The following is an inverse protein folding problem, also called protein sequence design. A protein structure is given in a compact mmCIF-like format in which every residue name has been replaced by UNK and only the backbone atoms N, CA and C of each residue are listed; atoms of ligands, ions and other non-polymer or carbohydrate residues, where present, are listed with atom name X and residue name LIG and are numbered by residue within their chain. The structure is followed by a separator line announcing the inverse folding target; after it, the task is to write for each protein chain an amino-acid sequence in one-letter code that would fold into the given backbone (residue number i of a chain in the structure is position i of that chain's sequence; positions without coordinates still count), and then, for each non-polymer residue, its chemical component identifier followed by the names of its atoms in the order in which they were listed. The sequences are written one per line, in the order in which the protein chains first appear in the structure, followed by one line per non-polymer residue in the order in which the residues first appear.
data_IF_172867220480
#
_entry.id   IF_172867220480
#
_cell.length_a   1.000
_cell.length_b   1.000
_cell.length_c   1.000
_cell.angle_alpha   90.00
_cell.angle_beta   90.00
_cell.angle_gamma   90.00
#
_symmetry.space_group_name_H-M   'P 1'
#
loop_
_entity.id
_entity.type
_entity.pdbx_description
1 polymer ?
#
# COMPACT_ATOMS: atom_id res chain seq x y z
N UNK A 1 34.03 8.13 -2.17
CA UNK A 1 33.66 8.42 -3.40
C UNK A 1 32.51 8.19 -3.69
N UNK A 2 31.83 8.93 -4.82
CA UNK A 2 29.94 8.50 -4.69
C UNK A 2 30.09 8.37 -6.80
N UNK A 3 28.90 7.60 -6.84
CA UNK A 3 28.55 7.46 -8.22
C UNK A 3 27.15 7.22 -8.51
N UNK A 4 27.11 7.31 -9.77
CA UNK A 4 25.68 8.09 -9.96
C UNK A 4 25.09 7.03 -11.38
N UNK A 5 23.59 7.02 -11.80
CA UNK A 5 23.21 6.60 -12.57
C UNK A 5 21.97 8.24 -13.07
N UNK A 6 22.17 8.52 -14.27
CA UNK A 6 21.77 9.63 -15.15
C UNK A 6 20.28 9.17 -15.85
N UNK A 7 19.44 9.64 -15.92
CA UNK A 7 18.05 9.04 -16.70
C UNK A 7 17.55 10.43 -17.32
N UNK A 8 17.70 10.02 -18.85
CA UNK A 8 17.12 11.19 -19.58
C UNK A 8 15.69 10.60 -20.14
N UNK A 9 14.89 11.26 -19.69
CA UNK A 9 13.33 11.15 -20.53
C UNK A 9 13.36 12.08 -21.81
N UNK A 10 13.31 10.84 -23.13
CA UNK A 10 13.47 11.51 -24.42
C UNK A 10 12.55 11.90 -24.84
N UNK A 11 10.81 11.96 -24.57
CA UNK A 11 9.97 12.55 -24.87
C UNK A 11 9.02 13.58 -23.47
N UNK A 12 10.26 13.67 -22.62
CA UNK A 12 9.67 14.00 -21.30
C UNK A 12 8.38 13.80 -20.94
N UNK A 13 8.31 12.45 -20.87
CA UNK A 13 7.13 11.60 -20.44
C UNK A 13 7.54 10.55 -19.65
N UNK A 14 6.74 10.06 -19.13
CA UNK A 14 7.34 9.02 -18.19
C UNK A 14 5.77 7.97 -18.05
N UNK A 15 5.65 6.70 -18.57
CA UNK A 15 4.57 5.70 -18.54
C UNK A 15 5.36 4.52 -17.93
N UNK A 16 4.49 5.16 -16.52
CA UNK A 16 4.70 4.05 -15.24
C UNK A 16 3.74 4.15 -14.44
N UNK A 17 3.34 3.28 -13.65
CA UNK A 17 1.94 3.21 -12.78
C UNK A 17 2.10 2.59 -11.52
N UNK A 18 2.47 2.69 -10.26
CA UNK A 18 2.05 2.12 -9.22
C UNK A 18 0.57 1.68 -8.68
N UNK A 19 0.31 0.74 -7.99
CA UNK A 19 -1.08 0.31 -7.20
C UNK A 19 -1.75 -0.37 -8.75
N UNK A 20 -3.09 0.46 -8.96
CA UNK A 20 -3.80 -0.29 -9.75
C UNK A 20 -4.15 0.45 -11.05
N UNK A 21 -2.42 0.87 -11.39
CA UNK A 21 -2.59 1.20 -13.00
C UNK A 21 -3.34 2.53 -13.32
N UNK A 22 -3.29 3.24 -12.03
CA UNK A 22 -4.31 4.27 -12.31
C UNK A 22 -3.64 5.52 -11.68
N UNK A 23 -2.88 5.33 -10.83
CA UNK A 23 -1.49 6.37 -10.42
C UNK A 23 -0.36 6.24 -11.28
N UNK A 24 0.21 7.58 -11.41
CA UNK A 24 1.38 7.47 -11.98
C UNK A 24 2.61 7.55 -11.00
N UNK A 25 3.82 6.97 -11.58
CA UNK A 25 4.68 6.44 -10.42
C UNK A 25 5.72 7.68 -11.03
N UNK A 26 5.88 8.69 -9.76
CA UNK A 26 6.84 9.66 -9.54
C UNK A 26 7.14 9.71 -8.22
N UNK A 27 8.72 9.90 -7.85
CA UNK A 27 9.54 9.77 -8.63
C UNK A 27 9.94 8.14 -9.08
N UNK A 28 10.89 8.35 -10.26
CA UNK A 28 10.94 6.65 -10.87
C UNK A 28 11.35 5.57 -9.86
N UNK A 29 10.64 4.84 -9.60
CA UNK A 29 11.59 3.74 -8.51
C UNK A 29 13.24 2.57 -8.82
N UNK A 30 13.91 3.35 -7.87
CA UNK A 30 15.23 2.81 -8.24
C UNK A 30 15.39 1.48 -8.73
N UNK A 31 14.33 0.14 -8.17
CA UNK A 31 14.03 -1.08 -8.75
C UNK A 31 13.46 -1.29 -10.23
N UNK A 32 12.67 -0.11 -10.43
CA UNK A 32 12.83 -0.49 -12.21
C UNK A 32 13.39 0.15 -12.63
N UNK A 33 14.42 1.26 -12.30
CA UNK A 33 15.69 0.95 -13.01
C UNK A 33 16.45 -0.04 -13.70
N UNK A 34 16.76 -0.31 -12.15
CA UNK A 34 17.47 -2.25 -12.03
C UNK A 34 17.00 -3.14 -12.98
N UNK A 35 15.19 -2.85 -12.97
CA UNK A 35 14.40 -4.11 -13.99
C UNK A 35 15.01 -3.60 -15.41
N UNK A 36 15.25 -2.30 -15.71
CA UNK A 36 15.21 -1.70 -16.86
C UNK A 36 16.78 -2.46 -17.41
N UNK A 37 17.83 -2.45 -16.67
CA UNK A 37 19.44 -2.65 -16.63
C UNK A 37 19.27 -4.04 -16.54
N UNK A 38 18.64 -5.00 -15.89
CA UNK A 38 18.13 -6.67 -16.34
C UNK A 38 17.79 -7.02 -17.33
N UNK A 39 16.78 -6.04 -17.96
CA UNK A 39 16.28 -6.55 -19.32
C UNK A 39 17.05 -6.22 -20.64
N UNK A 40 18.24 -5.75 -20.05
CA UNK A 40 19.93 -5.48 -21.51
C UNK A 40 20.52 -5.74 -21.03
N UNK A 41 20.74 -7.11 -19.92
CA UNK A 41 21.43 -7.72 -19.43
C UNK A 41 22.11 -9.19 -20.43
N UNK A 42 23.25 -9.19 -21.12
CA UNK A 42 23.19 -10.62 -22.33
C UNK A 42 24.75 -11.50 -21.15
N UNK A 43 25.93 -11.31 -20.97
CA UNK A 43 26.56 -11.16 -20.59
C UNK A 43 26.79 -11.92 -18.89
N UNK A 44 27.54 -13.01 -18.77
CA UNK A 44 27.87 -13.20 -17.12
C UNK A 44 28.26 -11.93 -16.22
N UNK A 45 29.07 -11.52 -17.29
CA UNK A 45 29.82 -9.90 -16.64
C UNK A 45 29.09 -8.97 -16.13
N UNK A 46 27.96 -9.02 -17.34
CA UNK A 46 26.60 -7.91 -16.68
C UNK A 46 25.68 -8.47 -15.53
N UNK A 47 25.79 -9.67 -15.39
CA UNK A 47 24.65 -10.05 -14.03
C UNK A 47 26.19 -10.14 -13.22
N UNK A 48 26.99 -10.20 -13.25
CA UNK A 48 28.19 -9.69 -12.14
C UNK A 48 27.74 -8.58 -11.66
N UNK A 49 27.84 -7.21 -12.50
CA UNK A 49 27.85 -6.50 -12.15
C UNK A 49 26.68 -5.48 -11.26
N UNK A 50 25.26 -6.21 -12.05
CA UNK A 50 23.92 -6.51 -11.38
C UNK A 50 24.14 -6.81 -9.96
N UNK A 51 24.96 -7.98 -10.00
CA UNK A 51 25.07 -8.49 -8.50
C UNK A 51 25.46 -7.85 -7.51
N UNK A 52 26.48 -6.90 -7.69
CA UNK A 52 27.38 -5.78 -6.99
C UNK A 52 26.32 -4.53 -6.77
N UNK A 53 25.38 -4.04 -7.64
CA UNK A 53 24.34 -3.07 -8.06
C UNK A 53 23.46 -3.14 -6.81
N UNK A 54 22.75 -4.37 -6.72
CA UNK A 54 21.45 -4.83 -5.84
C UNK A 54 22.44 -5.32 -4.14
N UNK A 55 23.62 -4.97 -4.16
CA UNK A 55 23.91 -4.86 -2.41
C UNK A 55 24.92 -3.59 -2.13
N UNK A 56 24.43 -2.54 -3.59
CA UNK A 56 24.90 -1.20 -3.16
C UNK A 56 23.73 -0.63 -1.78
N UNK A 57 23.99 0.20 -0.89
CA UNK A 57 22.65 1.19 -0.48
C UNK A 57 21.93 1.60 -1.19
N UNK A 58 20.32 1.90 -0.82
CA UNK A 58 19.65 2.20 -1.15
C UNK A 58 19.61 4.27 -1.88
N UNK A 59 19.96 4.10 -3.21
CA UNK A 59 20.34 5.26 -3.91
C UNK A 59 19.41 6.32 -3.38
N UNK A 60 20.12 7.89 -3.23
CA UNK A 60 19.57 9.10 -3.11
C UNK A 60 18.69 9.04 -4.42
N UNK A 61 17.49 9.45 -4.62
CA UNK A 61 16.73 9.86 -5.93
C UNK A 61 16.60 11.60 -6.29
N UNK A 62 17.15 11.56 -7.15
CA UNK A 62 17.06 13.46 -7.60
C UNK A 62 16.33 13.34 -8.83
N UNK A 63 15.33 14.20 -9.04
CA UNK A 63 14.07 14.45 -9.64
C UNK A 63 13.48 15.48 -9.38
N UNK A 64 12.59 16.11 -10.17
CA UNK A 64 11.48 17.07 -9.60
C UNK A 64 10.73 16.75 -8.83
N UNK A 65 10.33 17.92 -8.00
CA UNK A 65 8.82 17.82 -7.00
C UNK A 65 7.50 16.80 -7.80
N UNK A 66 6.99 16.07 -6.59
CA UNK A 66 5.68 15.46 -7.15
C UNK A 66 4.78 16.43 -7.57
N UNK A 67 4.71 17.34 -6.98
CA UNK A 67 3.65 18.41 -7.07
C UNK A 67 4.04 19.46 -8.64
N UNK A 68 5.56 19.17 -8.97
CA UNK A 68 5.65 19.79 -10.32
C UNK A 68 5.47 18.39 -11.52
N UNK A 69 4.73 17.95 -11.41
CA UNK A 69 4.22 16.71 -12.47
C UNK A 69 3.04 16.63 -12.60
N UNK A 70 3.08 16.64 -13.94
CA UNK A 70 1.13 16.32 -14.87
C UNK A 70 0.84 14.67 -14.85
N UNK A 71 -0.42 13.74 -14.23
CA UNK A 71 -0.72 13.15 -14.65
C UNK A 71 -1.54 12.51 -15.69
N UNK A 72 -1.28 12.59 -16.87
CA UNK A 72 -2.31 11.95 -18.00
C UNK A 72 -2.92 10.69 -17.79
N UNK A 73 -3.74 10.23 -17.88
CA UNK A 73 -4.66 8.67 -18.01
C UNK A 73 -5.13 8.55 -19.70
N UNK A 74 -4.65 7.88 -20.29
CA UNK A 74 -5.50 7.70 -21.54
C UNK A 74 -6.23 6.27 -21.76
N UNK A 75 -7.60 5.79 -22.04
CA UNK A 75 -8.12 4.67 -22.49
C UNK A 75 -8.43 4.64 -23.42
N UNK A 76 -7.89 3.43 -23.76
CA UNK A 76 -8.29 2.95 -25.52
C UNK A 76 -8.69 1.20 -25.57
N UNK A 77 -9.49 1.24 -26.70
CA UNK A 77 -9.40 -0.53 -26.98
C UNK A 77 -8.40 -1.29 -27.36
N UNK A 78 -7.16 -1.82 -27.28
CA UNK A 78 -6.06 -2.92 -27.75
C UNK A 78 -6.48 -4.12 -28.02
N UNK A 79 -6.60 -5.02 -29.16
CA UNK A 79 -6.77 -5.82 -29.62
C UNK A 79 -5.66 -6.71 -28.54
N UNK A 80 -6.50 -7.81 -28.10
CA UNK A 80 -6.13 -8.90 -27.18
C UNK A 80 -5.71 -9.98 -27.75
N UNK A 81 -4.97 -10.78 -27.39
CA UNK A 81 -4.01 -12.23 -27.89
C UNK A 81 -5.56 -13.10 -27.77
N UNK A 82 -6.59 -13.19 -26.86
CA UNK A 82 -7.68 -13.59 -26.72
C UNK A 82 -8.45 -14.52 -27.97
N UNK A 83 -8.60 -15.36 -28.07
CA UNK A 83 -9.63 -15.69 -29.20
C UNK A 83 -11.08 -16.30 -28.71
N UNK A 84 -12.16 -15.56 -29.39
CA UNK A 84 -13.49 -16.29 -29.38
C UNK A 84 -14.28 -16.43 -30.37
N UNK A 85 -15.54 -16.74 -30.23
CA UNK A 85 -16.64 -17.71 -31.69
C UNK A 85 -16.87 -16.21 -32.06
N UNK A 86 -17.55 -15.37 -31.16
CA UNK A 86 -17.70 -13.93 -31.22
C UNK A 86 -16.92 -12.82 -30.92
N UNK A 87 -16.51 -12.44 -31.94
CA UNK A 87 -15.19 -11.39 -32.14
C UNK A 87 -15.35 -9.92 -31.38
N UNK A 88 -14.50 -8.65 -30.91
CA UNK A 88 -14.82 -7.47 -30.42
C UNK A 88 -14.11 -6.85 -31.46
N UNK A 89 -13.48 -7.21 -32.11
CA UNK A 89 -12.10 -6.78 -32.91
C UNK A 89 -12.80 -6.85 -34.50
N UNK A 90 -13.53 -5.14 -34.88
CA UNK A 90 -13.77 -5.06 -36.53
C UNK A 90 -12.85 -5.49 -37.34
N UNK A 91 -11.10 -4.77 -36.90
CA UNK A 91 -9.87 -5.45 -37.69
C UNK A 91 -9.11 -6.26 -37.80
N UNK A 92 -9.67 -7.66 -36.78
CA UNK A 92 -9.07 -8.68 -36.83
C UNK A 92 -10.15 -9.39 -35.74
N UNK A 93 -10.94 -10.21 -37.07
CA UNK A 93 -11.40 -11.72 -37.03
C UNK A 93 -11.36 -12.49 -36.08
N UNK A 94 -12.23 -13.10 -35.04
CA UNK A 94 -11.78 -13.84 -34.04
C UNK A 94 -10.82 -13.43 -32.88
N UNK A 95 -10.57 -12.25 -33.03
CA UNK A 95 -9.70 -11.56 -32.23
C UNK A 95 -10.74 -10.65 -30.89
N UNK A 96 -10.18 -10.90 -29.59
CA UNK A 96 -10.92 -10.03 -28.86
C UNK A 96 -10.27 -8.68 -28.63
N UNK A 97 -10.98 -7.79 -28.22
CA UNK A 97 -10.54 -6.55 -27.49
C UNK A 97 -11.03 -6.00 -26.52
N UNK A 98 -10.26 -5.29 -25.91
CA UNK A 98 -9.98 -5.16 -24.29
C UNK A 98 -9.78 -3.63 -24.07
N UNK A 99 -10.27 -2.93 -23.13
CA UNK A 99 -9.58 -1.48 -22.80
C UNK A 99 -8.89 -1.56 -22.05
N UNK A 100 -7.47 -0.91 -22.58
CA UNK A 100 -6.47 -0.81 -21.97
C UNK A 100 -6.41 0.85 -21.59
N UNK A 101 -6.45 1.20 -20.23
CA UNK A 101 -5.88 2.26 -19.55
C UNK A 101 -4.27 2.53 -19.18
N UNK A 102 -3.64 3.55 -19.80
CA UNK A 102 -2.49 3.70 -19.71
C UNK A 102 -2.01 4.90 -18.84
N UNK A 103 -1.37 5.03 -18.10
CA UNK A 103 -0.50 6.20 -16.69
C UNK A 103 0.43 6.66 -17.33
N UNK A 104 0.54 7.94 -17.74
CA UNK A 104 1.58 8.92 -18.01
C UNK A 104 1.87 10.24 -17.05
N UNK A 105 2.73 10.04 -16.43
CA UNK A 105 4.03 11.09 -15.81
C UNK A 105 4.27 12.25 -16.72
N UNK A 106 3.98 13.41 -16.80
CA UNK A 106 4.96 14.51 -17.47
C UNK A 106 5.64 15.62 -16.39
N UNK A 107 6.49 14.98 -16.15
CA UNK A 107 7.77 15.71 -14.92
C UNK A 107 8.21 16.93 -15.83
N UNK A 108 7.94 18.58 -14.92
CA UNK A 108 8.89 19.46 -15.11
C UNK A 108 10.30 19.34 -15.84
N UNK A 109 10.82 18.03 -15.53
CA UNK A 109 12.37 17.90 -15.77
C UNK A 109 12.26 16.84 -16.32
N UNK A 110 12.84 16.87 -17.47
CA UNK A 110 12.94 15.38 -18.06
C UNK A 110 14.28 14.55 -17.55
N UNK A 111 15.08 15.01 -16.66
CA UNK A 111 16.17 14.26 -15.96
C UNK A 111 15.88 14.00 -14.94
N UNK A 112 16.31 12.49 -14.44
CA UNK A 112 16.65 11.96 -13.31
C UNK A 112 17.85 11.59 -12.47
N UNK A 113 18.19 11.86 -11.69
CA UNK A 113 19.44 11.14 -11.08
C UNK A 113 18.99 10.23 -9.67
N UNK A 114 19.87 8.92 -9.69
CA UNK A 114 20.47 8.27 -8.68
C UNK A 114 21.70 7.94 -8.19
N UNK A 115 21.73 8.12 -7.06
CA UNK A 115 23.23 9.01 -6.75
C UNK A 115 23.47 7.81 -5.26
N UNK A 116 24.56 6.88 -5.33
CA UNK A 116 25.40 6.23 -4.04
C UNK A 116 26.24 7.38 -3.52
N UNK A 117 25.67 8.17 -2.77
CA UNK A 117 27.18 9.37 -2.41
C UNK A 117 28.38 8.67 -1.26
N UNK A 118 28.21 7.51 -0.93
CA UNK A 118 28.97 6.86 0.13
C UNK A 118 29.39 5.17 -0.73
N UNK A 119 28.84 4.81 -1.82
CA UNK A 119 29.67 3.65 -2.49
C UNK A 119 30.91 3.97 -3.73
N UNK A 120 32.00 3.25 -3.48
CA UNK A 120 32.95 3.77 -4.39
C UNK A 120 33.07 2.43 -5.37
N UNK A 121 32.99 2.63 -6.67
CA UNK A 121 32.68 1.92 -7.80
C UNK A 121 33.89 2.09 -8.88
N UNK A 122 34.07 0.77 -8.86
CA UNK A 122 35.47 -0.16 -9.47
C UNK A 122 35.56 -0.06 -11.21
N UNK A 123 36.49 0.45 -11.97
CA UNK A 123 36.71 0.45 -12.91
C UNK A 123 36.13 -0.32 -13.99
N UNK A 124 36.44 -1.89 -13.31
CA UNK A 124 35.33 -3.19 -14.37
C UNK A 124 33.93 -3.01 -14.10
N UNK A 125 33.27 -2.56 -12.77
CA UNK A 125 31.92 -2.58 -12.87
C UNK A 125 31.37 -1.30 -13.56
N UNK A 126 32.30 -0.23 -13.10
CA UNK A 126 31.57 0.79 -14.02
C UNK A 126 32.24 0.98 -15.58
N UNK A 127 32.68 0.01 -15.48
CA UNK A 127 32.88 -0.02 -17.67
C UNK A 127 32.10 -0.78 -18.02
N UNK A 128 31.19 -2.09 -17.08
CA UNK A 128 30.12 -3.03 -17.15
C UNK A 128 28.92 -1.90 -17.16
N UNK A 129 28.85 -1.29 -16.15
CA UNK A 129 27.12 -0.64 -16.06
C UNK A 129 27.57 0.55 -17.31
N UNK A 130 28.45 1.45 -17.68
CA UNK A 130 28.40 1.86 -18.83
C UNK A 130 27.98 1.49 -20.07
N UNK A 131 28.19 0.07 -20.28
CA UNK A 131 27.73 -0.85 -21.33
C UNK A 131 26.48 -0.92 -21.52
N UNK A 132 25.64 -1.61 -19.96
CA UNK A 132 24.56 -1.75 -20.20
C UNK A 132 23.54 -0.53 -20.18
N UNK A 133 23.90 0.44 -19.73
CA UNK A 133 22.98 2.14 -19.62
C UNK A 133 22.84 1.93 -20.84
N UNK A 134 23.73 2.22 -22.01
CA UNK A 134 23.25 2.19 -23.32
C UNK A 134 22.81 1.03 -23.95
N UNK A 135 22.59 0.01 -23.38
CA UNK A 135 21.13 -1.37 -24.15
C UNK A 135 20.12 -0.76 -23.61
N UNK A 136 19.72 0.31 -22.99
CA UNK A 136 18.25 0.34 -22.20
C UNK A 136 17.46 1.60 -22.91
N UNK A 137 17.08 0.76 -23.63
CA UNK A 137 15.44 1.80 -24.14
C UNK A 137 14.55 2.42 -24.14
N UNK A 138 14.33 2.02 -23.12
CA UNK A 138 12.96 2.60 -22.61
C UNK A 138 13.05 2.46 -21.21
N UNK A 139 12.39 3.35 -20.65
CA UNK A 139 12.33 2.94 -18.58
C UNK A 139 10.65 2.37 -18.61
N UNK A 140 10.29 1.86 -17.57
CA UNK A 140 8.70 1.25 -17.52
C UNK A 140 8.02 0.66 -18.51
N UNK A 141 7.42 1.25 -19.66
CA UNK A 141 7.03 0.93 -20.76
C UNK A 141 7.60 1.43 -21.88
N UNK A 142 7.45 0.73 -23.21
CA UNK A 142 8.22 0.87 -24.54
C UNK A 142 8.11 2.27 -25.10
N UNK A 143 6.66 3.11 -24.45
CA UNK A 143 6.40 4.55 -24.98
C UNK A 143 7.05 5.44 -24.07
N UNK A 144 8.15 4.89 -23.30
CA UNK A 144 9.11 6.07 -22.20
C UNK A 144 10.21 5.80 -22.85
N UNK A 145 10.89 6.37 -23.90
CA UNK A 145 11.85 6.53 -24.14
C UNK A 145 12.70 7.13 -23.60
N UNK A 146 13.78 6.58 -23.45
CA UNK A 146 15.44 7.22 -22.24
C UNK A 146 16.93 7.01 -22.79
N UNK A 147 17.41 7.76 -22.29
CA UNK A 147 18.93 7.39 -22.70
C UNK A 147 19.44 7.47 -20.62
N UNK A 148 20.28 6.74 -20.57
CA UNK A 148 20.60 6.06 -19.37
C UNK A 148 22.18 6.28 -19.11
N UNK A 149 22.76 6.78 -18.50
CA UNK A 149 24.28 7.12 -18.42
C UNK A 149 25.07 6.68 -16.90
N UNK A 150 26.21 6.64 -16.56
CA UNK A 150 26.78 6.54 -14.92
C UNK A 150 27.92 7.61 -15.37
N UNK A 151 28.43 7.48 -14.02
CA UNK A 151 29.36 8.28 -13.75
C UNK A 151 29.68 7.84 -12.59
N UNK A 152 31.37 7.93 -11.87
CA UNK A 152 32.14 7.86 -10.90
C UNK A 152 31.88 8.69 -10.06
N UNK A 153 30.98 9.81 -10.11
CA UNK A 153 30.48 10.91 -9.47
C UNK A 153 29.15 11.29 -9.22
N UNK A 154 28.40 12.00 -8.37
CA UNK A 154 27.00 12.88 -8.36
C UNK A 154 26.98 14.15 -9.38
N UNK A 155 25.96 14.12 -9.67
CA UNK A 155 26.02 14.67 -11.13
C UNK A 155 25.62 15.88 -10.54
N UNK A 156 26.59 17.03 -11.58
CA UNK A 156 26.00 18.89 -10.91
C UNK A 156 24.52 19.12 -10.35
N UNK A 157 24.26 19.35 -9.28
CA UNK A 157 22.93 20.09 -8.34
C UNK A 157 22.37 21.26 -9.78
N UNK A 158 21.07 20.34 -10.03
CA UNK A 158 20.13 21.17 -10.65
C UNK A 158 19.11 22.09 -10.04
N UNK A 159 18.57 23.29 -10.44
CA UNK A 159 17.57 24.10 -9.38
C UNK A 159 16.16 23.36 -9.85
N UNK A 160 15.86 22.70 -10.60
CA UNK A 160 14.16 21.89 -11.15
C UNK A 160 14.28 20.48 -10.12
N UNK A 161 15.50 20.05 -9.43
CA UNK A 161 15.74 19.08 -8.61
C UNK A 161 15.41 18.84 -7.11
N UNK A 162 15.09 18.46 -6.74
CA UNK A 162 14.64 17.61 -5.42
C UNK A 162 15.26 16.64 -4.85
N UNK A 163 15.57 16.42 -3.61
CA UNK A 163 16.53 14.88 -3.31
C UNK A 163 15.86 14.12 -2.05
N UNK A 164 15.39 13.12 -2.57
CA UNK A 164 14.50 12.23 -2.15
C UNK A 164 15.66 11.03 -1.48
N UNK A 165 15.51 11.01 -0.16
CA UNK A 165 16.41 10.59 0.80
C UNK A 165 15.89 9.68 1.57
N UNK A 166 16.38 8.07 1.27
CA UNK A 166 15.91 7.03 2.43
C UNK A 166 15.56 7.24 4.06
N UNK A 167 14.07 7.28 4.35
CA UNK A 167 13.90 7.75 5.56
C UNK A 167 13.12 7.05 6.50
N UNK A 168 12.93 6.77 8.11
CA UNK A 168 12.64 5.62 8.78
C UNK A 168 11.22 6.18 8.38
N UNK A 169 11.01 4.11 9.00
CA UNK A 169 9.01 4.11 8.11
C UNK A 169 8.56 5.02 9.42
N UNK A 170 7.25 5.82 8.29
CA UNK A 170 6.35 6.44 9.13
C UNK A 170 6.80 8.32 9.24
N UNK A 171 7.48 8.61 8.43
CA UNK A 171 8.19 10.12 8.15
C UNK A 171 7.05 10.69 8.04
N UNK A 172 6.65 11.74 8.49
CA UNK A 172 5.34 12.50 7.22
C UNK A 172 5.86 13.26 6.45
N UNK A 173 5.11 12.89 4.89
CA UNK A 173 5.40 13.54 3.73
C UNK A 173 6.35 12.43 2.97
N UNK A 174 6.63 11.16 3.52
CA UNK A 174 7.29 10.69 2.66
C UNK A 174 6.51 9.77 1.72
N UNK A 175 7.29 9.60 0.41
CA UNK A 175 7.07 8.20 -0.27
C UNK A 175 7.59 7.16 -0.74
N UNK A 176 6.99 5.74 -0.81
CA UNK A 176 7.21 4.77 -0.76
C UNK A 176 8.12 4.10 -2.10
N UNK A 177 9.45 4.07 -2.24
CA UNK A 177 10.25 3.92 -3.47
C UNK A 177 10.50 2.43 -3.26
N UNK A 178 10.03 1.42 -4.66
CA UNK A 178 10.95 -0.07 -4.94
C UNK A 178 12.38 0.41 -4.78
N UNK A 179 13.07 -0.34 -3.83
CA UNK A 179 14.57 -0.32 -4.34
C UNK A 179 15.24 -1.95 -4.67
N UNK A 180 16.09 -2.30 -5.19
CA UNK A 180 16.86 -3.38 -5.55
C UNK A 180 17.23 -4.07 -4.23
N UNK A 181 17.35 -5.22 -3.75
CA UNK A 181 17.65 -5.81 -2.43
C UNK A 181 18.89 -6.74 -2.64
N UNK A 182 19.33 -7.82 -1.99
CA UNK A 182 20.56 -8.78 -2.39
C UNK A 182 19.67 -9.94 -2.76
N UNK A 183 19.99 -10.87 -3.78
CA UNK A 183 18.98 -11.64 -4.40
C UNK A 183 18.03 -11.69 -5.83
N UNK A 184 18.16 -10.05 -5.66
CA UNK A 184 16.57 -9.61 -6.89
C UNK A 184 17.27 -10.14 -8.22
N UNK A 185 18.58 -10.06 -8.56
CA UNK A 185 18.42 -11.12 -9.86
C UNK A 185 18.06 -12.04 -10.43
N UNK A 186 18.51 -13.04 -8.40
CA UNK A 186 18.47 -14.35 -9.29
C UNK A 186 16.45 -14.59 -9.10
N UNK A 187 15.82 -13.75 -8.50
CA UNK A 187 14.41 -13.97 -8.16
C UNK A 187 14.28 -13.21 -9.30
N UNK A 188 14.30 -12.45 -10.33
CA UNK A 188 13.89 -11.72 -11.40
C UNK A 188 14.52 -12.70 -12.51
N UNK A 189 15.68 -12.92 -12.72
CA UNK A 189 15.70 -14.87 -13.58
C UNK A 189 14.77 -16.19 -13.17
N UNK A 190 14.48 -16.35 -12.14
CA UNK A 190 13.48 -17.30 -11.53
C UNK A 190 12.25 -17.39 -12.42
N UNK A 191 11.91 -15.99 -11.76
CA UNK A 191 10.76 -15.22 -12.41
C UNK A 191 10.59 -15.73 -14.32
N UNK A 192 11.38 -15.02 -14.41
CA UNK A 192 11.12 -14.60 -16.40
C UNK A 192 11.04 -16.41 -16.51
N UNK A 193 11.97 -17.33 -16.26
CA UNK A 193 12.39 -18.56 -16.76
C UNK A 193 10.98 -19.32 -16.39
N UNK A 194 10.08 -18.85 -15.24
CA UNK A 194 8.44 -19.71 -14.83
C UNK A 194 7.76 -18.85 -15.70
N UNK A 195 7.94 -17.86 -16.82
CA UNK A 195 7.08 -17.26 -17.15
C UNK A 195 6.47 -15.82 -16.43
N UNK A 196 6.87 -15.85 -15.28
CA UNK A 196 6.34 -14.59 -14.74
C UNK A 196 6.65 -13.27 -14.80
N UNK A 197 5.81 -12.46 -14.72
CA UNK A 197 6.37 -10.77 -14.80
C UNK A 197 7.32 -10.33 -13.30
N UNK A 198 8.21 -9.54 -14.10
CA UNK A 198 9.25 -8.68 -12.76
C UNK A 198 8.61 -7.84 -11.68
N UNK A 199 7.11 -7.33 -11.89
CA UNK A 199 5.87 -6.82 -10.84
C UNK A 199 6.02 -8.01 -9.79
N UNK A 200 5.33 -9.05 -10.27
CA UNK A 200 5.31 -10.38 -9.48
C UNK A 200 6.09 -10.63 -8.55
N UNK A 201 7.40 -10.19 -8.83
CA UNK A 201 8.60 -10.43 -7.73
C UNK A 201 8.72 -9.25 -6.51
N UNK A 202 8.93 -10.01 -5.35
CA UNK A 202 8.99 -9.53 -4.13
C UNK A 202 10.26 -7.97 -4.16
N UNK A 203 9.91 -6.96 -4.09
CA UNK A 203 10.49 -5.85 -4.08
C UNK A 203 10.82 -5.11 -2.70
N UNK A 204 11.60 -4.98 -2.22
CA UNK A 204 11.52 -4.00 -0.57
C UNK A 204 11.10 -2.62 -0.87
N UNK A 205 10.60 -1.70 -0.09
CA UNK A 205 9.98 -0.65 -0.44
C UNK A 205 10.24 0.04 0.69
N UNK A 206 11.27 1.28 0.71
CA UNK A 206 11.51 2.05 1.44
C UNK A 206 10.73 3.46 1.69
N UNK A 207 10.87 4.02 2.43
CA UNK A 207 10.29 5.55 2.69
C UNK A 207 11.75 6.87 2.16
N UNK A 208 11.29 7.53 1.30
CA UNK A 208 11.73 8.66 1.16
C UNK A 208 11.46 9.96 1.27
N UNK A 209 12.08 10.72 1.95
CA UNK A 209 11.95 11.99 2.03
C UNK A 209 12.11 13.14 1.14
N UNK A 210 11.91 14.26 0.90
CA UNK A 210 12.78 15.47 0.27
C UNK A 210 12.79 16.47 1.54
N UNK A 211 12.37 16.45 2.60
CA UNK A 211 12.85 17.39 3.91
C UNK A 211 14.71 16.84 4.19
N UNK A 212 15.37 17.78 4.09
CA UNK A 212 16.77 17.83 4.45
C UNK A 212 17.05 18.11 6.24
N UNK A 213 16.36 17.42 6.71
CA UNK A 213 15.90 17.24 8.23
C UNK A 213 16.35 16.45 8.89
N UNK A 214 17.94 16.47 9.83
CA UNK A 214 17.82 16.46 11.01
C UNK A 214 17.21 17.89 11.75
N UNK A 215 16.62 18.78 11.35
CA UNK A 215 15.41 19.72 11.97
C UNK A 215 14.05 20.12 10.97
N UNK A 216 13.03 19.40 11.27
CA UNK A 216 11.51 20.04 10.56
C UNK A 216 11.13 19.52 12.03
N UNK A 217 10.68 20.62 12.76
CA UNK A 217 9.41 20.90 13.36
C UNK A 217 8.67 21.10 12.20
N UNK A 218 7.63 20.32 12.49
CA UNK A 218 6.25 19.47 11.22
C UNK A 218 5.92 21.40 11.07
N UNK A 219 5.97 21.74 9.73
CA UNK A 219 5.59 22.97 9.19
C UNK A 219 3.92 23.00 9.20
N UNK A 220 3.85 24.42 10.04
CA UNK A 220 2.59 25.24 10.27
C UNK A 220 2.10 25.26 9.56
N UNK A 221 0.99 24.34 8.96
CA UNK A 221 0.10 24.49 7.95
C UNK A 221 -1.38 24.00 8.27
N UNK A 222 -1.24 22.69 8.16
CA UNK A 222 -2.53 22.25 8.14
C UNK A 222 -2.38 20.77 9.18
N UNK A 223 -2.43 21.15 10.95
CA UNK A 223 -2.43 19.72 11.34
C UNK A 223 -3.03 18.50 10.94
N UNK A 224 -1.78 17.77 10.82
CA UNK A 224 -2.94 16.46 10.49
C UNK A 224 -2.34 15.71 11.86
N UNK A 225 -4.22 14.75 12.63
CA UNK A 225 -4.56 14.45 13.48
C UNK A 225 -3.93 12.98 13.48
N UNK A 226 -3.06 12.27 14.05
CA UNK A 226 -3.43 10.91 14.30
C UNK A 226 -4.21 10.03 14.53
N UNK A 227 -4.79 9.05 14.53
CA UNK A 227 -5.76 8.04 15.06
C UNK A 227 -4.98 7.74 16.12
N UNK A 228 -6.09 6.60 17.03
CA UNK A 228 -5.54 6.03 17.95
C UNK A 228 -4.59 4.96 17.43
N UNK A 229 -4.70 4.56 16.95
CA UNK A 229 -3.19 3.38 16.03
C UNK A 229 -2.59 3.35 15.31
N UNK A 230 -1.37 3.77 15.68
CA UNK A 230 0.12 3.90 14.97
C UNK A 230 0.32 2.86 14.00
N UNK A 231 0.38 1.67 14.40
CA UNK A 231 0.97 0.12 13.20
C UNK A 231 -0.34 -0.61 12.74
N UNK A 232 -0.56 -0.97 11.14
CA UNK A 232 -1.10 -1.76 10.46
C UNK A 232 -0.46 -2.60 10.06
N UNK A 233 -0.17 -3.48 10.49
CA UNK A 233 0.59 -5.07 10.04
C UNK A 233 -0.79 -5.92 9.31
N UNK A 234 -0.63 -5.80 8.12
CA UNK A 234 -1.43 -6.13 6.99
C UNK A 234 -0.89 -8.14 6.16
N UNK A 235 -1.56 -9.01 6.26
CA UNK A 235 -1.30 -10.15 5.87
C UNK A 235 -2.56 -10.43 4.91
N UNK A 236 -2.08 -10.96 3.31
CA UNK A 236 -2.53 -11.16 2.43
C UNK A 236 -3.55 -12.70 2.80
N UNK A 237 -4.29 -13.37 2.25
CA UNK A 237 -5.06 -14.50 2.05
C UNK A 237 -4.10 -14.95 0.79
N UNK A 238 -3.20 -16.02 1.68
CA UNK A 238 -2.89 -16.75 0.15
C UNK A 238 -4.09 -17.18 -0.66
N UNK A 239 -4.05 -17.95 -1.90
CA UNK A 239 -5.08 -18.28 -2.69
C UNK A 239 -5.90 -19.36 -2.36
N UNK A 240 -6.97 -18.83 -1.79
CA UNK A 240 -8.27 -20.02 -1.62
C UNK A 240 -8.61 -20.38 -3.03
N UNK A 241 -9.23 -21.28 -2.93
CA UNK A 241 -9.84 -22.36 -3.53
C UNK A 241 -11.33 -21.40 -4.14
N UNK A 242 -11.59 -20.90 -3.23
CA UNK A 242 -12.73 -20.00 -3.28
C UNK A 242 -12.33 -18.97 -2.47
N UNK A 243 -13.26 -17.55 -3.04
CA UNK A 243 -12.93 -16.20 -2.34
C UNK A 243 -13.72 -16.31 -0.93
N UNK A 244 -12.94 -15.73 0.35
CA UNK A 244 -13.71 -15.75 1.69
C UNK A 244 -14.58 -14.37 1.54
N UNK A 245 -16.49 -14.47 1.73
CA UNK A 245 -17.39 -13.88 1.71
C UNK A 245 -17.14 -12.59 2.35
N UNK A 246 -17.08 -11.34 2.98
CA UNK A 246 -17.10 -10.30 2.99
C UNK A 246 -17.89 -10.33 4.74
N UNK A 247 -19.33 -11.13 4.80
CA UNK A 247 -19.84 -11.42 5.13
C UNK A 247 -19.43 -12.12 6.55
N UNK A 248 -18.08 -12.83 5.84
CA UNK A 248 -17.43 -13.76 7.40
C UNK A 248 -16.36 -12.77 7.98
N UNK A 249 -16.34 -11.42 7.96
CA UNK A 249 -15.62 -10.34 8.48
C UNK A 249 -15.41 -10.84 10.32
N UNK A 250 -16.42 -11.23 10.51
CA UNK A 250 -16.33 -11.77 12.18
C UNK A 250 -15.73 -13.06 12.63
N UNK A 251 -15.94 -14.05 11.52
CA UNK A 251 -15.56 -15.36 11.47
C UNK A 251 -13.63 -15.37 11.56
N UNK A 252 -13.42 -14.60 10.63
CA UNK A 252 -12.09 -14.34 10.18
C UNK A 252 -11.22 -13.86 11.37
N UNK A 253 -11.84 -12.15 11.60
CA UNK A 253 -11.49 -11.13 12.58
C UNK A 253 -11.20 -12.21 13.96
N UNK A 254 -12.25 -13.12 14.27
CA UNK A 254 -11.84 -13.57 15.84
C UNK A 254 -10.84 -14.60 15.69
N UNK A 255 -10.65 -15.50 14.38
CA UNK A 255 -9.50 -16.19 14.46
C UNK A 255 -7.67 -15.72 14.29
N UNK A 256 -8.37 -14.52 13.68
CA UNK A 256 -7.04 -13.95 13.31
C UNK A 256 -6.95 -13.08 14.79
N UNK A 257 -7.30 -12.82 15.90
CA UNK A 257 -7.00 -12.72 17.12
C UNK A 257 -6.74 -13.47 18.49
N UNK A 258 -7.24 -14.90 17.71
CA UNK A 258 -7.23 -16.09 18.61
C UNK A 258 -5.39 -16.23 18.59
N UNK A 259 -5.23 -16.23 17.23
CA UNK A 259 -3.84 -16.80 16.26
C UNK A 259 -2.97 -15.61 17.03
N UNK A 260 -3.18 -14.46 16.93
CA UNK A 260 -2.51 -13.38 17.13
C UNK A 260 -1.91 -13.57 18.64
N UNK A 261 -3.03 -13.70 19.69
CA UNK A 261 -2.49 -14.01 21.40
C UNK A 261 -1.87 -15.07 21.76
N UNK A 262 -2.03 -16.28 20.49
CA UNK A 262 -0.96 -16.89 20.93
C UNK A 262 0.34 -17.50 20.52
N UNK A 263 0.67 -16.10 19.81
CA UNK A 263 2.25 -15.87 19.49
C UNK A 263 2.89 -14.54 20.38
N UNK A 264 1.97 -14.34 21.24
CA UNK A 264 2.47 -13.20 22.20
C UNK A 264 3.14 -13.96 23.20
N UNK A 265 4.01 -13.95 23.41
CA UNK A 265 4.62 -14.45 24.99
C UNK A 265 3.75 -14.06 25.92
N UNK A 266 3.88 -15.23 27.05
CA UNK A 266 3.36 -14.19 28.61
C UNK A 266 4.04 -13.33 29.18
N UNK A 267 3.86 -12.77 29.90
CA UNK A 267 2.20 -11.96 29.54
C UNK A 267 1.64 -11.26 28.39
N UNK A 268 0.64 -11.65 27.74
CA UNK A 268 -0.10 -11.17 26.47
C UNK A 268 -0.12 -10.05 27.48
N UNK A 269 -0.19 -8.56 26.43
CA UNK A 269 -0.40 -6.90 26.71
C UNK A 269 -1.90 -7.06 26.89
N UNK A 270 -2.48 -6.59 27.93
CA UNK A 270 -3.63 -6.06 28.16
C UNK A 270 -4.48 -5.41 26.83
N UNK A 271 -4.08 -4.56 26.25
CA UNK A 271 -4.73 -4.03 24.84
C UNK A 271 -4.93 -4.69 24.11
N UNK A 272 -4.34 -5.80 23.87
CA UNK A 272 -4.09 -7.49 22.78
C UNK A 272 -5.27 -7.86 23.13
N UNK A 273 -4.76 -8.73 24.28
CA UNK A 273 -5.93 -9.50 25.24
C UNK A 273 -7.11 -8.96 25.43
N UNK A 274 -7.51 -7.58 25.43
CA UNK A 274 -9.03 -6.87 25.42
C UNK A 274 -9.44 -6.85 26.68
N UNK A 275 -8.97 -7.16 27.79
CA UNK A 275 -8.91 -7.25 29.37
C UNK A 275 -7.80 -6.89 30.20
N UNK A 276 -8.69 -5.96 30.71
CA UNK A 276 -7.84 -5.36 32.04
C UNK A 276 -7.11 -3.47 31.23
N UNK A 277 -7.54 -2.98 30.23
CA UNK A 277 -7.29 -1.89 29.42
C UNK A 277 -8.23 -1.06 29.36
N UNK A 278 -9.64 -1.08 30.01
CA UNK A 278 -10.42 -0.37 30.63
C UNK A 278 -10.35 1.35 30.30
N UNK A 279 -10.89 2.05 29.03
CA UNK A 279 -11.11 2.92 28.90
C UNK A 279 -9.95 3.60 27.82
N UNK A 280 -8.62 2.64 27.75
CA UNK A 280 -8.12 2.41 26.54
C UNK A 280 -7.92 1.96 25.20
N UNK A 281 -7.40 2.78 24.10
CA UNK A 281 -7.53 1.63 22.91
C UNK A 281 -6.72 0.12 23.21
N UNK A 282 -7.71 -0.40 22.40
CA UNK A 282 -7.28 -2.38 22.20
C UNK A 282 -6.52 -2.25 20.41
N UNK A 283 -6.08 -3.17 20.29
CA UNK A 283 -5.40 -3.90 19.48
C UNK A 283 -6.80 -4.60 18.82
N UNK A 284 -6.93 -3.72 17.05
CA UNK A 284 -8.00 -3.80 16.24
C UNK A 284 -7.96 -5.01 15.12
N UNK A 285 -8.57 -6.14 15.05
CA UNK A 285 -8.20 -6.96 14.38
C UNK A 285 -9.25 -6.65 13.05
N UNK A 286 -8.88 -6.68 12.06
CA UNK A 286 -9.59 -6.40 10.32
C UNK A 286 -9.63 -7.33 9.55
N UNK A 287 -10.80 -7.15 8.86
CA UNK A 287 -10.76 -8.19 7.63
C UNK A 287 -10.88 -6.87 6.41
N UNK A 288 -10.11 -7.43 5.32
CA UNK A 288 -9.66 -6.48 4.71
C UNK A 288 -10.27 -6.67 3.60
N UNK A 289 -11.78 -6.11 3.11
CA UNK A 289 -12.46 -6.32 2.21
C UNK A 289 -11.75 -5.66 0.57
N UNK A 290 -12.26 -6.57 -0.51
CA UNK A 290 -12.17 -5.84 -2.14
C UNK A 290 -13.07 -4.34 -2.04
N UNK A 291 -12.75 -3.56 -2.09
CA UNK A 291 -13.59 -2.14 -1.74
C UNK A 291 -13.04 -0.83 -2.59
N UNK A 292 -14.18 0.27 -2.56
CA UNK A 292 -13.74 1.42 -3.18
C UNK A 292 -13.07 1.13 -4.71
N UNK A 293 -13.49 0.51 -5.61
CA UNK A 293 -13.32 0.81 -7.61
C UNK A 293 -14.47 -0.38 -7.79
N UNK A 294 -14.61 0.41 -9.24
CA UNK A 294 -15.86 -0.07 -10.03
C UNK A 294 -15.84 -1.63 -9.98
N UNK A 295 -15.10 -2.71 -9.70
CA UNK A 295 -14.95 -4.07 -9.99
C UNK A 295 -15.30 -4.22 -8.52
N UNK A 296 -15.05 -3.49 -7.57
CA UNK A 296 -14.80 -4.38 -5.99
C UNK A 296 -16.19 -5.30 -5.66
N UNK A 297 -15.95 -6.50 -5.16
CA UNK A 297 -17.00 -7.31 -4.76
C UNK A 297 -17.25 -7.77 -3.06
N UNK A 298 -16.56 -7.00 -2.06
CA UNK A 298 -16.67 -7.36 -1.37
C UNK A 298 -15.99 -8.66 -0.77
N UNK A 299 -15.40 -9.48 -1.45
CA UNK A 299 -14.62 -10.54 -0.88
C UNK A 299 -13.31 -9.99 0.13
N UNK A 300 -12.88 -11.03 1.31
CA UNK A 300 -11.54 -10.50 2.00
C UNK A 300 -10.56 -11.03 1.22
N UNK A 301 -9.73 -9.97 0.96
CA UNK A 301 -8.65 -9.69 0.32
C UNK A 301 -7.18 -10.38 1.46
N UNK A 302 -7.62 -10.18 2.64
CA UNK A 302 -6.65 -10.26 3.49
C UNK A 302 -7.34 -9.36 4.92
N UNK A 303 -6.25 -9.51 5.89
CA UNK A 303 -6.37 -9.38 7.57
C UNK A 303 -5.27 -8.85 8.33
N UNK A 304 -5.78 -7.55 8.93
CA UNK A 304 -4.90 -6.82 9.26
C UNK A 304 -4.93 -6.89 11.12
N UNK A 305 -3.67 -6.20 11.52
CA UNK A 305 -3.70 -5.76 13.06
C UNK A 305 -2.94 -4.44 13.38
N UNK A 306 -4.34 -3.63 13.74
CA UNK A 306 -4.15 -2.22 14.09
C UNK A 306 -3.70 -2.26 15.59
N UNK A 307 -2.56 -1.80 15.77
CA UNK A 307 -1.72 -1.93 17.13
C UNK A 307 -2.13 0.01 17.29
N UNK A 308 -3.03 -0.15 18.65
CA UNK A 308 -2.85 1.33 19.39
C UNK A 308 -1.22 2.47 19.29
N UNK A 309 -1.34 3.42 19.38
CA UNK A 309 0.02 3.88 19.99
C UNK A 309 0.45 4.47 21.18
N UNK A 310 -0.59 3.89 22.22
CA UNK A 310 0.02 4.04 23.36
C UNK A 310 0.26 2.59 24.06
N UNK A 311 0.31 1.94 23.30
CA UNK A 311 1.03 0.57 23.72
C UNK A 311 2.62 0.40 23.95
N UNK A 312 2.41 0.12 24.98
CA UNK A 312 4.11 0.31 25.24
C UNK A 312 5.14 -0.32 24.44
N UNK A 313 6.36 0.51 24.18
CA UNK A 313 7.20 0.06 23.26
C UNK A 313 7.75 -1.51 23.50
N UNK A 314 7.78 -1.97 24.48
CA UNK A 314 8.38 -3.43 24.86
C UNK A 314 7.29 -4.30 24.82
N UNK A 315 5.95 -4.21 24.71
CA UNK A 315 4.92 -4.77 24.76
C UNK A 315 4.50 -5.03 22.91
N UNK A 316 4.74 -3.68 22.56
CA UNK A 316 4.71 -3.28 21.02
C UNK A 316 5.62 -4.33 20.10
N UNK A 317 7.16 -3.90 20.23
CA UNK A 317 8.12 -5.24 19.87
C UNK A 317 7.51 -6.61 20.11
N UNK A 318 6.70 -7.20 21.46
CA UNK A 318 7.11 -8.39 21.86
C UNK A 318 5.72 -8.89 20.17
N UNK A 319 4.61 -8.26 20.66
CA UNK A 319 3.26 -8.60 19.90
C UNK A 319 3.96 -8.52 18.06
N UNK A 320 4.80 -7.40 17.58
CA UNK A 320 5.60 -7.64 16.27
C UNK A 320 6.20 -8.63 16.15
N UNK A 321 7.27 -8.94 16.96
CA UNK A 321 8.07 -10.26 16.57
C UNK A 321 6.91 -11.41 17.21
N UNK A 322 6.22 -11.43 17.32
CA UNK A 322 4.84 -12.93 17.20
C UNK A 322 4.50 -12.76 16.41
N UNK A 323 4.59 -11.52 15.47
CA UNK A 323 3.48 -11.64 14.00
C UNK A 323 4.31 -11.95 12.94
N UNK A 324 5.57 -11.17 12.98
CA UNK A 324 6.51 -11.35 11.91
C UNK A 324 8.02 -11.90 11.36
N UNK A 325 8.38 -12.27 13.10
CA UNK A 325 9.88 -12.83 12.86
C UNK A 325 9.69 -14.42 12.73
N UNK A 326 10.66 -15.16 11.99
CA UNK A 326 10.62 -16.84 12.32
C UNK A 326 9.42 -17.27 11.73
N UNK A 327 8.94 -18.09 12.12
CA UNK A 327 7.64 -18.71 11.18
C UNK A 327 6.20 -18.14 11.99
N UNK A 328 6.17 -16.28 11.87
CA UNK A 328 5.17 -15.70 12.28
C UNK A 328 3.76 -16.09 11.93
N UNK A 329 3.00 -15.34 11.69
CA UNK A 329 1.70 -15.52 11.22
C UNK A 329 1.86 -16.14 10.25
N UNK A 330 1.24 -17.45 9.29
CA UNK A 330 0.79 -18.00 8.81
C UNK A 330 -0.33 -18.56 8.31
N UNK A 331 -0.74 -19.06 9.79
CA UNK A 331 -2.31 -19.57 9.41
C UNK A 331 -2.89 -19.16 10.68
N UNK A 332 -4.56 -19.10 10.29
CA UNK A 332 -5.90 -18.79 11.08
C UNK A 332 -6.50 -20.05 11.02
N UNK A 333 -7.03 -20.90 11.88
CA UNK A 333 -7.97 -21.52 12.38
C UNK A 333 -9.38 -21.10 12.43
N UNK A 334 -10.30 -21.39 11.07
CA UNK A 334 -11.28 -21.12 10.99
C UNK A 334 -12.70 -22.21 11.68
N UNK A 335 -13.86 -21.97 12.45
CA UNK A 335 -14.89 -23.03 12.74
C UNK A 335 -14.82 -24.17 11.86
N UNK A 336 -14.88 -25.35 12.70
CA UNK A 336 -14.97 -26.50 12.19
C UNK A 336 -13.07 -26.92 11.69
N UNK A 337 -12.15 -26.45 12.55
CA UNK A 337 -10.89 -26.53 11.75
C UNK A 337 -9.89 -26.24 10.74
N UNK A 338 -11.28 -25.49 10.12
CA UNK A 338 -10.33 -25.58 8.18
C UNK A 338 -9.39 -24.14 8.65
N UNK A 339 -8.86 -24.41 8.05
CA UNK A 339 -7.06 -23.72 8.08
C UNK A 339 -6.78 -22.93 6.90
N UNK A 340 -6.61 -21.40 7.38
CA UNK A 340 -6.81 -20.11 6.22
C UNK A 340 -5.31 -20.01 6.09
N UNK A 341 -4.33 -19.80 4.89
CA UNK A 341 -2.63 -19.60 4.88
C UNK A 341 -3.17 -18.24 4.92
N UNK A 342 -2.19 -17.47 5.44
CA UNK A 342 -2.04 -15.97 4.93
C UNK A 342 -0.70 -15.44 5.02
N UNK A 343 -0.42 -14.65 4.38
CA UNK A 343 1.24 -14.33 4.30
C UNK A 343 1.12 -12.71 4.64
N UNK A 344 2.67 -12.00 4.91
CA UNK A 344 3.02 -10.82 5.47
C UNK A 344 4.22 -10.70 3.91
N UNK A 345 3.24 -9.71 2.89
CA UNK A 345 4.05 -9.71 1.70
C UNK A 345 4.05 -8.07 1.76
N UNK A 346 5.02 -6.96 2.65
CA UNK A 346 4.68 -5.74 2.71
C UNK A 346 5.33 -5.28 1.26
N UNK A 347 6.09 -6.41 0.25
CA UNK A 347 7.11 -6.04 -0.96
C UNK A 347 5.74 -6.12 -1.76
N UNK A 348 4.99 -6.78 -2.23
CA UNK A 348 3.49 -6.55 -3.15
C UNK A 348 2.97 -5.93 -3.26
N UNK A 349 3.02 -4.63 -4.25
CA UNK A 349 1.76 -3.50 -4.41
C UNK A 349 0.44 -3.57 -4.67
N UNK A 350 0.03 -5.27 -5.15
CA UNK A 350 -1.07 -5.77 -4.67
C UNK A 350 -2.07 -7.07 -4.52
N UNK A 351 -2.93 -6.78 -4.19
CA UNK A 351 -4.23 -6.02 -4.15
C UNK A 351 -4.04 -4.82 -3.27
N UNK A 352 -4.58 -3.38 -4.07
CA UNK A 352 -4.32 -2.02 -3.25
C UNK A 352 -5.08 -2.34 -1.89
N UNK A 353 -6.42 -3.12 -1.95
CA UNK A 353 -6.79 -3.27 -0.52
C UNK A 353 -5.53 -3.56 0.69
N UNK A 354 -4.66 -5.18 0.14
CA UNK A 354 -3.58 -5.07 1.10
C UNK A 354 -2.24 -3.95 1.52
N UNK A 355 -2.18 -3.03 0.97
CA UNK A 355 -1.21 -2.05 1.57
C UNK A 355 -1.96 -1.01 3.06
N UNK A 356 -0.93 -0.92 3.56
CA UNK A 356 -1.59 -0.31 4.83
C UNK A 356 -2.04 1.29 4.60
N UNK A 357 -1.38 1.96 3.44
CA UNK A 357 -1.81 3.27 2.90
C UNK A 357 -3.70 3.64 2.65
N UNK A 358 -4.04 2.39 1.98
CA UNK A 358 -5.62 2.14 1.22
C UNK A 358 -5.99 2.41 2.83
N UNK A 359 -5.88 2.28 3.87
CA UNK A 359 -6.70 2.16 5.35
C UNK A 359 -6.38 3.41 5.98
N UNK A 360 -4.47 4.09 6.27
CA UNK A 360 -4.01 4.92 6.83
C UNK A 360 -4.15 5.91 6.39
N UNK A 361 -3.95 6.21 4.97
CA UNK A 361 -3.93 7.82 3.97
C UNK A 361 -2.77 8.29 5.10
N UNK A 362 -1.40 8.21 4.04
CA UNK A 362 -0.05 9.40 5.14
C UNK A 362 -0.18 10.22 5.31
N UNK A 363 -1.18 11.10 4.25
CA UNK A 363 -1.43 12.27 4.16
C UNK A 363 -2.77 12.91 5.53
N UNK A 364 -3.43 11.90 5.62
CA UNK A 364 -4.44 12.00 6.20
C UNK A 364 -5.75 12.10 5.12
N UNK A 365 -6.82 12.15 5.98
CA UNK A 365 -8.37 12.14 4.66
C UNK A 365 -9.13 12.77 5.84
N UNK A 366 -9.56 13.86 5.29
CA UNK A 366 -11.34 14.55 5.59
C UNK A 366 -12.33 13.77 5.47
N UNK A 367 -12.75 12.90 4.04
CA UNK A 367 -13.71 12.12 4.14
C UNK A 367 -13.75 10.91 4.37
N UNK A 368 -14.29 10.42 4.87
CA UNK A 368 -14.35 8.99 4.89
C UNK A 368 -15.79 7.69 4.50
N UNK A 369 -15.70 6.90 4.12
CA UNK A 369 -16.96 5.96 4.10
C UNK A 369 -16.52 4.80 4.75
N UNK A 370 -17.67 4.06 4.99
CA UNK A 370 -17.81 2.64 5.80
C UNK A 370 -17.46 1.67 4.93
N UNK A 371 -16.69 0.76 4.77
CA UNK A 371 -16.36 -0.24 4.64
C UNK A 371 -16.85 -1.51 4.85
N UNK A 372 -16.98 -1.81 6.35
CA UNK A 372 -17.43 -2.55 7.08
C UNK A 372 -18.73 -1.85 8.02
N UNK A 373 -19.95 -2.57 8.07
CA UNK A 373 -20.87 -1.66 8.76
C UNK A 373 -20.63 -1.17 10.17
N UNK A 374 -21.32 -0.02 10.80
CA UNK A 374 -20.79 0.26 11.73
C UNK A 374 -21.66 -0.10 12.61
N UNK A 375 -21.42 -1.06 13.91
CA UNK A 375 -22.57 -1.35 15.00
C UNK A 375 -22.47 -0.31 15.70
N UNK A 376 -23.77 0.14 16.13
CA UNK A 376 -24.06 1.55 17.53
C UNK A 376 -23.70 1.11 18.31
N UNK A 377 -22.94 1.91 19.38
CA UNK A 377 -23.08 1.52 21.01
C UNK A 377 -23.84 1.69 21.47
N UNK A 378 -25.24 2.00 21.08
CA UNK A 378 -26.60 1.73 21.72
C UNK A 378 -27.80 2.41 20.67
N UNK A 379 -29.01 1.74 21.23
CA UNK A 379 -30.08 1.80 20.31
C UNK A 379 -30.24 3.68 19.86
N UNK A 380 -30.45 3.65 18.74
CA UNK A 380 -31.52 4.95 18.33
C UNK A 380 -32.62 5.78 19.27
N UNK A 381 -32.93 5.56 20.49
CA UNK A 381 -34.06 5.81 21.24
C UNK A 381 -34.30 7.73 21.51
N UNK A 382 -33.21 8.20 21.59
CA UNK A 382 -33.62 9.97 22.00
C UNK A 382 -32.59 10.14 20.88
N UNK A 383 -31.65 9.52 20.80
CA UNK A 383 -30.52 10.54 19.78
C UNK A 383 -30.47 9.80 17.93
N UNK A 384 -30.17 10.98 17.06
CA UNK A 384 -30.24 10.13 15.89
C UNK A 384 -29.01 8.97 15.45
N UNK A 385 -29.20 8.87 14.08
CA UNK A 385 -27.63 7.73 14.72
C UNK A 385 -26.92 7.99 13.88
N UNK A 386 -26.94 9.51 12.98
CA UNK A 386 -25.80 10.11 12.98
C UNK A 386 -24.73 10.73 14.28
N UNK A 387 -25.46 10.94 15.16
CA UNK A 387 -24.89 11.68 16.38
C UNK A 387 -24.47 10.63 17.34
N UNK A 388 -25.22 9.24 16.81
CA UNK A 388 -24.33 7.80 18.06
C UNK A 388 -23.07 7.63 17.04
N UNK A 389 -23.26 7.80 15.65
CA UNK A 389 -21.78 7.53 14.77
C UNK A 389 -20.91 8.58 15.21
N UNK A 390 -21.40 10.26 15.45
CA UNK A 390 -19.89 10.82 15.54
C UNK A 390 -19.65 10.47 17.20
N UNK A 391 -20.86 10.15 18.11
CA UNK A 391 -20.13 9.88 19.42
C UNK A 391 -19.37 8.80 19.84
N UNK A 392 -19.38 7.76 18.64
CA UNK A 392 -18.32 6.63 19.01
C UNK A 392 -17.32 6.71 18.16
N UNK A 393 -17.15 7.43 17.29
CA UNK A 393 -16.17 8.16 16.55
C UNK A 393 -14.91 8.91 17.69
N UNK A 394 -15.93 9.57 18.72
CA UNK A 394 -14.92 10.19 19.69
C UNK A 394 -14.63 9.58 20.79
N UNK A 395 -15.30 8.60 20.96
CA UNK A 395 -14.89 7.34 21.94
C UNK A 395 -14.05 6.47 21.38
N UNK A 396 -14.00 6.39 20.55
CA UNK A 396 -12.63 5.76 19.80
C UNK A 396 -11.35 6.30 19.55
N UNK A 397 -11.75 7.71 19.75
CA UNK A 397 -10.43 8.80 19.86
C UNK A 397 -10.09 9.72 18.39
N UNK A 398 -11.27 9.72 17.56
CA UNK A 398 -11.10 10.53 16.72
C UNK A 398 -11.28 11.85 16.88
N UNK A 399 -11.20 13.21 16.50
CA UNK A 399 -11.95 14.13 16.33
C UNK A 399 -13.69 13.95 16.08
N UNK A 400 -14.37 14.54 16.16
CA UNK A 400 -15.92 14.79 16.92
C UNK A 400 -15.72 15.04 14.57
N UNK A 401 -16.46 14.29 14.44
CA UNK A 401 -16.89 14.78 12.65
C UNK A 401 -17.48 16.05 12.75
N UNK A 402 -17.61 16.60 11.45
CA UNK A 402 -18.19 18.32 11.16
C UNK A 402 -19.57 17.68 10.61
N UNK A 403 -19.63 16.42 9.70
CA UNK A 403 -20.81 15.90 8.71
C UNK A 403 -21.09 14.23 9.19
N UNK A 404 -22.07 13.89 9.33
CA UNK A 404 -22.00 12.30 9.33
C UNK A 404 -23.40 12.05 8.60
N UNK A 405 -23.51 11.44 7.17
CA UNK A 405 -24.35 10.82 6.94
C UNK A 405 -24.85 9.64 6.51
N UNK A 406 -25.65 9.32 7.56
CA UNK A 406 -25.77 7.76 7.57
C UNK A 406 -26.90 7.38 6.16
N UNK A 407 -26.40 6.23 5.82
CA UNK A 407 -27.33 5.55 4.40
C UNK A 407 -27.63 4.46 5.01
N UNK A 408 -28.49 3.94 4.09
CA UNK A 408 -29.26 2.69 3.75
C UNK A 408 -28.88 1.47 3.88
N UNK A 409 -27.32 1.47 2.83
CA UNK A 409 -26.94 0.75 2.61
C UNK A 409 -25.14 1.06 2.22
N UNK A 410 -24.73 0.25 1.75
CA UNK A 410 -23.06 0.20 1.01
C UNK A 410 -23.07 1.70 0.82
N UNK A 411 -22.45 3.22 1.02
CA UNK A 411 -21.84 3.75 0.17
C UNK A 411 -20.77 3.64 -0.78
N UNK A 412 -20.18 2.62 -1.14
CA UNK A 412 -19.03 2.81 -1.77
C UNK A 412 -19.00 0.86 -2.35
N UNK A 413 -18.42 1.14 -3.57
CA UNK A 413 -18.92 -0.66 -4.16
C UNK A 413 -17.67 -1.62 -3.43
N UNK A 414 -18.09 -2.72 -3.35
CA UNK A 414 -17.86 -3.71 -2.42
C UNK A 414 -17.91 -4.13 -0.68
N UNK A 415 -18.21 -2.59 -0.54
CA UNK A 415 -18.49 -2.51 0.94
C UNK A 415 -19.11 -3.15 1.36
N UNK A 416 -19.25 -4.03 2.69
CA UNK A 416 -20.04 -5.29 3.49
C UNK A 416 -21.19 -5.00 3.54
N UNK A 417 -21.99 -5.07 3.50
CA UNK A 417 -23.48 -4.82 3.32
C UNK A 417 -24.28 -5.29 4.99
N UNK A 418 -24.13 -6.91 5.13
CA UNK A 418 -23.87 -7.40 5.95
C UNK A 418 -23.22 -8.21 6.47
N UNK A 419 -23.45 -8.69 8.10
CA UNK A 419 -22.59 -9.76 8.68
C UNK A 419 -23.29 -11.05 8.81
N UNK A 420 -22.49 -12.27 8.40
CA UNK A 420 -23.21 -13.56 8.25
C UNK A 420 -24.50 -13.82 9.54
N UNK A 421 -25.48 -14.15 9.49
CA UNK A 421 -26.12 -14.57 10.82
C UNK A 421 -25.48 -15.28 11.70
N UNK A 422 -25.67 -15.17 12.98
CA UNK A 422 -25.48 -15.79 14.31
C UNK A 422 -23.74 -15.48 14.06
N UNK A 423 -22.70 -14.89 13.66
CA UNK A 423 -21.46 -14.47 13.47
C UNK A 423 -20.84 -13.71 15.09
N UNK A 424 -22.24 -13.16 15.22
CA UNK A 424 -22.09 -11.91 16.89
C UNK A 424 -21.68 -13.06 17.80
N UNK A 425 -20.36 -12.86 18.67
CA UNK A 425 -19.99 -13.16 20.03
C UNK A 425 -21.29 -13.19 20.97
N UNK A 426 -21.62 -14.25 21.20
CA UNK A 426 -22.52 -14.65 22.56
C UNK A 426 -22.75 -13.06 23.33
N UNK A 427 -21.44 -13.42 23.72
CA UNK A 427 -21.27 -11.93 24.83
C UNK A 427 -21.52 -10.92 24.70
N UNK A 428 -22.03 -10.30 23.19
CA UNK A 428 -21.96 -9.01 22.80
C UNK A 428 -23.39 -8.69 22.39
N UNK A 429 -24.54 -7.71 23.08
CA UNK A 429 -25.73 -7.44 22.30
C UNK A 429 -25.72 -7.24 21.35
N UNK A 430 -26.55 -7.37 20.18
CA UNK A 430 -26.90 -7.31 18.97
C UNK A 430 -27.66 -5.97 18.70
N UNK A 431 -27.33 -4.73 18.21
CA UNK A 431 -27.32 -3.36 18.20
C UNK A 431 -27.89 -2.94 16.89
N UNK A 432 -28.52 -1.72 16.39
CA UNK A 432 -28.81 -1.20 14.95
C UNK A 432 -27.38 -1.33 14.03
N UNK A 433 -27.16 -1.92 13.20
CA UNK A 433 -25.64 -1.23 11.84
C UNK A 433 -25.95 -0.50 10.86
N UNK A 434 -25.21 0.88 10.52
CA UNK A 434 -25.56 1.49 9.72
C UNK A 434 -23.82 1.56 8.80
N UNK A 435 -24.80 1.92 7.33
CA UNK A 435 -23.17 2.44 6.63
C UNK A 435 -23.47 4.04 6.85
N UNK A 436 -22.38 4.94 6.86
CA UNK A 436 -22.27 6.39 7.18
C UNK A 436 -21.14 6.54 6.23
N UNK A 437 -21.30 8.36 5.47
CA UNK A 437 -20.02 8.98 5.11
C UNK A 437 -19.88 9.68 6.23
N UNK A 438 -18.51 10.28 6.34
CA UNK A 438 -18.16 11.03 7.33
C UNK A 438 -17.52 11.68 6.89
N UNK A 439 -17.31 13.23 7.74
CA UNK A 439 -16.27 13.94 7.24
C UNK A 439 -15.95 15.11 8.41
N UNK A 440 -14.09 14.69 8.52
CA UNK A 440 -13.66 15.39 10.00
C UNK A 440 -13.51 16.59 9.31
N UNK A 441 -12.84 18.19 10.57
CA UNK A 441 -12.72 19.15 10.27
C UNK A 441 -11.43 19.54 9.52
N UNK A 442 -10.21 18.14 10.08
CA UNK A 442 -8.96 18.27 9.58
C UNK A 442 -8.72 16.89 8.92
N UNK A 443 -7.79 16.92 8.51
CA UNK A 443 -7.34 15.22 7.63
C UNK A 443 -6.80 14.55 9.38
N UNK A 444 -7.69 13.19 9.39
CA UNK A 444 -6.87 12.02 9.96
C UNK A 444 -6.62 11.24 9.13
N UNK A 445 -4.95 11.17 10.31
CA UNK A 445 -4.62 9.63 9.66
C UNK A 445 -5.39 8.23 10.46
N UNK A 446 -5.35 7.40 8.84
CA UNK A 446 -6.72 5.78 9.57
C UNK A 446 -5.54 5.30 10.30
N UNK A 447 -5.76 3.72 10.87
CA UNK A 447 -7.22 3.47 10.20
C UNK A 447 -7.97 4.09 11.04
N UNK A 448 -9.44 4.33 9.90
CA UNK A 448 -10.43 4.80 11.17
C UNK A 448 -11.69 3.65 11.10
N UNK A 449 -11.79 3.36 12.58
CA UNK A 449 -12.68 2.33 12.82
C UNK A 449 -13.26 2.53 14.11
N UNK A 450 -14.66 2.39 14.29
CA UNK A 450 -16.02 3.13 14.79
C UNK A 450 -16.90 1.54 15.28
N UNK A 451 -17.49 1.80 16.81
CA UNK A 451 -17.96 1.06 16.93
C UNK A 451 -17.91 0.28 18.08
N UNK A 452 -19.55 -0.48 18.62
CA UNK A 452 -19.31 -1.49 19.55
C UNK A 452 -18.32 -2.74 19.11
N UNK A 453 -18.21 -3.28 17.74
CA UNK A 453 -17.46 -4.13 17.43
C UNK A 453 -16.11 -3.63 16.73
N UNK A 454 -15.78 -2.33 16.84
CA UNK A 454 -14.37 -1.52 16.31
C UNK A 454 -13.37 -2.92 16.81
N UNK A 455 -13.15 -3.62 17.46
CA UNK A 455 -11.52 -4.37 17.87
C UNK A 455 -11.85 -5.34 16.76
N UNK A 456 -13.06 -6.13 16.50
CA UNK A 456 -12.87 -7.45 15.26
C UNK A 456 -13.73 -6.81 14.17
N UNK A 457 -12.94 -6.05 13.49
CA UNK A 457 -12.97 -5.24 11.97
C UNK A 457 -14.86 -5.17 11.65
N UNK A 458 -15.30 -4.68 12.52
CA UNK A 458 -16.74 -4.15 12.20
C UNK A 458 -16.64 -2.27 12.63
N UNK A 459 -16.92 -1.78 11.37
CA UNK A 459 -17.14 -0.49 11.50
C UNK A 459 -15.80 0.18 11.16
N UNK A 460 -15.26 -0.49 10.32
CA UNK A 460 -13.63 -0.08 9.20
C UNK A 460 -14.40 1.35 8.40
N UNK A 461 -13.69 1.69 7.80
CA UNK A 461 -13.87 3.44 7.09
C UNK A 461 -12.76 3.01 6.28
N UNK A 462 -12.93 3.31 4.62
CA UNK A 462 -11.90 4.23 3.82
C UNK A 462 -12.00 5.55 3.29
N UNK A 463 -10.91 6.32 3.23
CA UNK A 463 -10.79 7.46 2.65
C UNK A 463 -11.88 7.30 1.35
N UNK A 464 -12.56 8.32 1.20
CA UNK A 464 -13.58 8.85 0.42
C UNK A 464 -13.34 9.92 -0.19
N UNK A 465 -13.47 10.12 -1.39
CA UNK A 465 -12.79 11.55 -2.14
C UNK A 465 -14.64 11.77 -2.83
N UNK A 466 -15.02 13.09 -2.16
CA UNK A 466 -16.73 13.26 -3.21
C UNK A 466 -15.90 13.57 -4.09
N UNK A 467 -17.54 12.83 -4.66
CA UNK A 467 -17.67 13.43 -6.26
C UNK A 467 -17.68 14.84 -6.52
N UNK A 468 -16.58 15.36 -6.79
CA UNK A 468 -16.68 16.70 -6.79
C UNK A 468 -15.68 17.63 -7.37
N UNK A 469 -14.32 16.99 -7.25
CA UNK A 469 -13.22 17.30 -7.90
C UNK A 469 -12.36 16.33 -8.47
N UNK A 470 -12.64 16.73 -10.10
CA UNK A 470 -11.96 15.72 -10.61
C UNK A 470 -11.24 16.91 -11.94
#
# INVERSE_FOLDING_TARGET
MAFSISIRLRDGRFDAAVGHRDRGEWPPHPARVFCALVASAVEDADWAALRWLEQAPAPHVLACPVDDTEVTTRSGFVVTNAVKRKSGSTAWPGRTNGERRRVSVIPASDEIGLVWPQTDIDDAVLGRLLRLTRRVPYLGRSTSSVVVTVAAEAPAPRADWVCYRPAPLGTPGSVGLRVPQPGYVDQLRAAHAEGRRAWEVATRTLEYTTSDEEAAQPDAGHSVVAGPFTDLVVFGIDQSVTPIAGADVLTVTQALRAATISRVPDPVPAQVSGHGADGRPHAAFLALPDVGHPYSDGHLLGVGVALPGDLPPDQRRSVLRGLLAGDGLRRLCLPGGRPLAVSYRPDRSRPYGLLPERWNSSGGARAWVTATPVMLDRYPTTQTAEELVAQTLVTAGYPRPEQVDVVTGPATSGAINALRPGSIPKSRSRRPWVHCRIQFPMPVRGPVIAGSLRYLGVGLFIPHQPAGER
#
